data_IF_410184237967
#
_entry.id   IF_410184237967
#
_cell.length_a   1.000
_cell.length_b   1.000
_cell.length_c   1.000
_cell.angle_alpha   90.00
_cell.angle_beta   90.00
_cell.angle_gamma   90.00
#
_symmetry.space_group_name_H-M   'P 1'
#
loop_
_entity.id
_entity.type
_entity.pdbx_description
1 polymer ?
#
# COMPACT_ATOMS: atom_id res chain seq x y z
N UNK A 1 11.99 -2.64 -4.92
CA UNK A 1 11.53 -2.91 -3.61
C UNK A 1 11.27 -1.51 -2.79
N UNK A 2 10.07 -1.78 -2.26
CA UNK A 2 9.56 -1.24 -1.47
C UNK A 2 9.01 -2.07 -0.59
N UNK A 3 9.67 -2.01 0.53
CA UNK A 3 9.84 -3.79 1.47
C UNK A 3 8.19 -4.40 1.56
N UNK A 4 7.23 -4.00 0.69
CA UNK A 4 6.41 -4.81 0.89
C UNK A 4 5.67 -5.40 -0.87
N UNK A 5 6.09 -5.00 -1.39
CA UNK A 5 5.60 -5.13 -2.61
C UNK A 5 6.42 -5.25 -3.79
N UNK A 6 6.40 -6.61 -4.78
CA UNK A 6 7.06 -7.29 -5.69
C UNK A 6 7.05 -6.53 -7.14
N UNK A 7 6.28 -5.95 -7.38
CA UNK A 7 5.97 -5.29 -8.47
C UNK A 7 5.40 -3.25 -8.27
N UNK A 8 5.16 -3.14 -9.38
CA UNK A 8 4.58 -1.53 -9.36
C UNK A 8 3.48 -1.35 -8.74
N UNK A 9 3.69 -0.43 -7.69
CA UNK A 9 2.46 0.14 -6.89
C UNK A 9 1.83 0.98 -8.17
N UNK A 10 0.13 0.29 -8.32
CA UNK A 10 -0.60 0.97 -8.94
C UNK A 10 -1.66 1.77 -8.29
N UNK A 11 -1.66 2.09 -6.86
CA UNK A 11 -2.77 2.83 -5.93
C UNK A 11 -2.41 3.20 -4.54
N UNK A 12 -2.49 4.19 -4.50
CA UNK A 12 -2.15 4.34 -2.97
C UNK A 12 -3.54 4.96 -2.14
N UNK A 13 -3.91 5.29 -0.72
CA UNK A 13 -4.86 5.66 -0.20
C UNK A 13 -4.71 5.53 1.46
N UNK A 14 -4.93 6.65 1.79
CA UNK A 14 -4.68 7.01 3.08
C UNK A 14 -6.39 7.03 3.53
N UNK A 15 -5.95 6.57 5.41
CA UNK A 15 -7.53 6.80 6.11
C UNK A 15 -7.66 7.76 6.48
N UNK A 16 -9.04 8.35 6.87
CA UNK A 16 -9.49 9.57 6.87
C UNK A 16 -8.61 10.59 8.27
N UNK A 17 -8.27 9.57 9.35
CA UNK A 17 -7.59 9.53 10.09
C UNK A 17 -6.19 9.55 10.07
N UNK A 18 -5.36 9.41 9.28
CA UNK A 18 -4.00 8.87 8.58
C UNK A 18 -3.29 8.05 9.53
N UNK A 19 -4.08 7.61 10.56
CA UNK A 19 -3.46 6.03 10.89
C UNK A 19 -3.03 4.57 10.18
N UNK A 20 -3.45 4.63 9.22
CA UNK A 20 -3.23 3.52 8.05
C UNK A 20 -2.81 4.03 6.48
N UNK A 21 -2.30 3.68 6.04
CA UNK A 21 -1.76 3.74 4.52
C UNK A 21 -2.15 2.31 3.57
N UNK A 22 -3.47 2.21 2.42
CA UNK A 22 -3.57 1.16 1.68
C UNK A 22 -2.67 1.34 0.10
N UNK A 23 -1.77 0.44 0.24
CA UNK A 23 -1.35 0.54 -1.53
C UNK A 23 -1.80 -1.31 -2.03
N UNK A 24 -1.66 -0.67 -3.39
CA UNK A 24 -2.38 -1.69 -4.50
C UNK A 24 -1.41 -1.91 -5.11
N UNK A 25 -0.80 -3.32 -5.85
CA UNK A 25 -0.06 -3.67 -6.76
C UNK A 25 -0.51 -4.93 -7.44
N UNK A 26 0.68 -4.45 -8.44
CA UNK A 26 0.72 -5.03 -9.70
C UNK A 26 1.26 -6.84 -9.76
N UNK A 27 1.62 -7.24 -8.23
CA UNK A 27 2.01 -8.28 -7.41
C UNK A 27 0.44 -8.91 -7.08
N UNK A 28 -0.97 -8.58 -7.37
CA UNK A 28 -1.53 -8.67 -7.13
C UNK A 28 -2.04 -8.90 -5.13
N UNK A 29 -1.49 -8.08 -4.74
CA UNK A 29 -1.50 -8.15 -3.77
C UNK A 29 -1.97 -6.54 -2.78
N UNK A 30 -2.24 -6.32 -1.98
CA UNK A 30 -2.75 -5.22 -1.50
C UNK A 30 -1.92 -5.26 0.15
N UNK A 31 -1.58 -4.16 0.63
CA UNK A 31 -0.57 -4.12 1.91
C UNK A 31 -1.32 -3.21 2.08
N UNK A 32 -1.42 -3.00 4.01
CA UNK A 32 -1.77 -2.20 4.97
C UNK A 32 -1.10 -1.93 5.58
N UNK A 33 -0.75 -0.52 5.66
CA UNK A 33 0.61 0.12 6.83
C UNK A 33 -0.24 0.74 8.00
N UNK A 34 0.08 0.54 9.26
CA UNK A 34 0.12 1.46 9.95
C UNK A 34 0.82 2.29 10.72
N UNK A 35 0.78 3.89 10.83
CA UNK A 35 1.66 4.49 11.01
C UNK A 35 2.04 4.84 12.23
#
# INVERSE_FOLDING_TARGET
MIAGHSQEVLSVAFSRNGETLATGSRDTTINIWEM
#
